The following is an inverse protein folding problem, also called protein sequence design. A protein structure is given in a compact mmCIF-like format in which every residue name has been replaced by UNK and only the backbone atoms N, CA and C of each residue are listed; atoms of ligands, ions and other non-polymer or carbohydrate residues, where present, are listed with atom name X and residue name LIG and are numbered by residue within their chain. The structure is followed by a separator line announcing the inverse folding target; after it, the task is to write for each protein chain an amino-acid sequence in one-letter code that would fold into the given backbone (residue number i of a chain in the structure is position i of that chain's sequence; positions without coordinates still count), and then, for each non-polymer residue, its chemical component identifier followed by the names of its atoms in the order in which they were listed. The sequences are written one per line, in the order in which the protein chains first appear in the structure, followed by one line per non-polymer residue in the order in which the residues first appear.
data_IF_700288822053
#
_entry.id   IF_700288822053
#
_cell.length_a   1.000
_cell.length_b   1.000
_cell.length_c   1.000
_cell.angle_alpha   90.00
_cell.angle_beta   90.00
_cell.angle_gamma   90.00
#
_symmetry.space_group_name_H-M   'P 1'
#
loop_
_entity.id
_entity.type
_entity.pdbx_description
1 polymer ?
#
# COMPACT_ATOMS: atom_id res chain seq x y z
N UNK A 1 15.96 1.68 83.21
CA UNK A 1 15.37 1.70 82.00
C UNK A 1 14.90 2.51 81.12
N UNK A 2 15.24 3.39 80.25
CA UNK A 2 14.66 4.56 80.25
C UNK A 2 13.75 4.49 79.10
N UNK A 3 12.76 5.20 79.25
CA UNK A 3 11.01 5.31 78.48
C UNK A 3 11.33 5.62 77.59
N UNK A 4 11.28 5.39 75.99
CA UNK A 4 11.63 5.80 74.76
C UNK A 4 10.38 6.52 74.72
N UNK A 5 9.90 7.80 74.48
CA UNK A 5 8.84 8.66 74.11
C UNK A 5 8.31 8.06 73.43
N UNK A 6 6.93 8.24 73.21
CA UNK A 6 6.32 7.16 72.35
C UNK A 6 6.18 8.69 70.59
N UNK A 7 6.14 9.64 71.03
CA UNK A 7 5.87 10.36 69.86
C UNK A 7 6.82 10.93 69.39
N UNK A 8 8.36 10.08 69.23
CA UNK A 8 9.20 10.18 67.98
C UNK A 8 8.54 9.23 67.01
N UNK A 9 8.27 8.32 67.02
CA UNK A 9 7.46 6.95 66.26
C UNK A 9 6.60 7.60 65.29
N UNK A 10 5.78 8.24 65.39
CA UNK A 10 4.50 9.02 65.07
C UNK A 10 5.01 10.08 64.09
N UNK A 11 5.98 10.50 64.10
CA UNK A 11 6.49 11.38 62.82
C UNK A 11 7.60 10.67 61.91
N UNK A 12 8.10 9.61 62.36
CA UNK A 12 8.60 9.12 61.22
C UNK A 12 7.76 8.09 59.85
N UNK A 13 6.65 7.67 60.69
CA UNK A 13 5.31 7.13 60.09
C UNK A 13 4.90 8.00 59.35
N UNK A 14 4.41 9.26 59.50
CA UNK A 14 3.93 10.02 58.81
C UNK A 14 4.86 10.47 57.66
N UNK A 15 5.58 10.92 57.63
CA UNK A 15 7.04 11.17 56.74
C UNK A 15 7.51 10.49 55.72
N UNK A 16 7.22 8.61 56.22
CA UNK A 16 7.28 7.93 55.65
C UNK A 16 5.90 7.66 54.22
N UNK A 17 4.91 7.72 54.89
CA UNK A 17 3.61 7.96 54.46
C UNK A 17 3.61 8.77 52.79
N UNK A 18 3.99 10.19 53.46
CA UNK A 18 4.08 11.22 52.69
C UNK A 18 4.87 11.10 51.06
N UNK A 19 6.09 10.54 51.30
CA UNK A 19 7.20 10.10 50.47
C UNK A 19 6.30 8.76 49.69
N UNK A 20 5.54 8.07 49.56
CA UNK A 20 5.10 6.71 49.35
C UNK A 20 4.35 7.41 48.05
N UNK A 21 3.33 8.27 48.66
CA UNK A 21 1.86 9.08 47.81
C UNK A 21 2.80 9.33 46.73
N UNK A 22 3.84 10.44 46.98
CA UNK A 22 4.72 11.00 45.69
C UNK A 22 5.39 10.88 44.72
N UNK A 23 5.07 9.45 45.20
CA UNK A 23 6.30 8.28 44.16
C UNK A 23 5.22 7.41 42.95
N UNK A 24 3.71 7.55 43.13
CA UNK A 24 2.51 7.09 42.37
C UNK A 24 2.23 8.02 41.06
N UNK A 25 2.68 9.42 41.16
CA UNK A 25 1.82 9.95 39.87
C UNK A 25 3.09 9.49 38.76
N UNK A 26 2.58 8.59 38.01
CA UNK A 26 2.91 8.25 37.04
C UNK A 26 2.19 9.14 35.79
N UNK A 27 2.66 9.50 35.53
CA UNK A 27 1.72 10.67 34.48
C UNK A 27 1.84 9.61 33.26
N UNK A 28 0.67 9.15 33.00
CA UNK A 28 0.39 8.31 31.69
C UNK A 28 0.12 9.48 30.31
N UNK A 29 1.57 9.79 30.17
CA UNK A 29 1.59 11.04 28.61
C UNK A 29 0.58 9.54 27.95
N UNK A 30 -0.72 9.95 27.62
CA UNK A 30 -1.18 9.20 26.70
C UNK A 30 -0.51 10.02 25.32
N UNK A 31 0.04 9.15 24.81
CA UNK A 31 1.25 9.78 23.47
C UNK A 31 -0.13 9.85 22.35
N UNK A 32 -0.67 10.43 21.72
CA UNK A 32 -2.07 10.66 20.62
C UNK A 32 -0.98 10.15 19.70
N UNK A 33 -0.89 8.77 19.66
CA UNK A 33 -0.52 8.51 18.39
C UNK A 33 -1.11 8.56 17.15
N UNK A 34 -1.02 9.52 16.58
CA UNK A 34 -1.80 10.18 15.42
C UNK A 34 -0.93 8.77 14.53
N UNK A 35 -2.56 8.09 13.81
CA UNK A 35 -1.82 6.87 12.91
C UNK A 35 -1.48 7.87 12.03
N UNK A 36 -0.23 6.89 11.28
CA UNK A 36 0.48 7.21 10.01
C UNK A 36 -0.15 7.78 8.73
N UNK A 37 0.03 8.37 8.07
CA UNK A 37 -0.07 8.93 6.85
C UNK A 37 0.07 8.42 5.98
N UNK A 38 -0.39 7.78 4.72
CA UNK A 38 0.48 6.90 3.55
C UNK A 38 0.14 7.32 2.26
N UNK A 39 1.21 7.92 1.67
CA UNK A 39 0.62 7.50 -0.04
C UNK A 39 1.14 6.31 -0.56
N UNK A 40 0.57 6.12 -1.76
CA UNK A 40 0.49 4.89 -2.12
C UNK A 40 0.90 4.80 -3.56
N UNK A 41 1.47 3.84 -4.09
CA UNK A 41 2.04 3.98 -5.51
C UNK A 41 2.12 2.58 -5.83
N UNK A 42 1.88 2.18 -7.09
CA UNK A 42 1.32 1.58 -7.83
C UNK A 42 1.95 0.52 -9.17
N UNK A 43 2.62 -0.41 -8.93
CA UNK A 43 3.54 -1.14 -10.10
C UNK A 43 2.40 -2.24 -10.81
N UNK A 44 2.00 -2.08 -12.31
CA UNK A 44 1.23 -3.17 -12.47
C UNK A 44 1.96 -4.02 -14.10
N UNK A 45 2.06 -5.49 -13.88
CA UNK A 45 2.50 -6.13 -14.65
C UNK A 45 1.50 -6.76 -15.28
N UNK A 46 1.14 -6.41 -16.51
CA UNK A 46 0.42 -7.53 -17.86
C UNK A 46 0.74 -8.40 -18.41
N UNK A 47 0.75 -9.72 -18.17
CA UNK A 47 1.27 -10.98 -18.82
C UNK A 47 0.50 -11.59 -20.21
N UNK A 48 0.45 -11.40 -21.03
CA UNK A 48 0.04 -11.92 -22.13
C UNK A 48 -0.05 -13.41 -21.85
N UNK A 49 -0.93 -14.26 -21.68
CA UNK A 49 -1.14 -15.82 -21.65
C UNK A 49 -1.71 -16.28 -23.51
N UNK A 50 -1.29 -15.79 -24.47
CA UNK A 50 -1.93 -15.60 -25.72
C UNK A 50 -0.68 -16.90 -26.56
N UNK A 51 -1.47 -18.15 -26.65
CA UNK A 51 -0.24 -19.19 -26.84
C UNK A 51 0.74 -18.98 -28.61
N UNK A 52 -0.01 -18.22 -29.03
CA UNK A 52 0.85 -18.14 -30.40
C UNK A 52 2.16 -16.78 -30.31
N UNK A 53 2.04 -16.28 -28.88
CA UNK A 53 3.10 -15.46 -28.91
C UNK A 53 3.01 -13.06 -29.09
N UNK A 54 1.63 -13.68 -29.79
CA UNK A 54 0.91 -12.69 -30.50
C UNK A 54 0.64 -11.13 -29.43
N UNK A 55 0.40 -11.53 -27.87
CA UNK A 55 0.03 -10.83 -27.05
C UNK A 55 0.97 -10.18 -26.83
N UNK A 56 0.66 -8.94 -25.78
CA UNK A 56 1.23 -8.00 -25.28
C UNK A 56 1.43 -8.10 -24.31
N UNK A 57 2.68 -8.36 -23.25
CA UNK A 57 3.09 -8.23 -22.10
C UNK A 57 3.51 -7.04 -21.54
N UNK A 58 3.44 -5.87 -20.65
CA UNK A 58 4.37 -4.77 -19.89
C UNK A 58 3.88 -4.84 -18.36
N UNK A 59 5.12 -3.92 -18.10
CA UNK A 59 4.87 -2.99 -16.71
C UNK A 59 4.49 -2.32 -16.95
N UNK A 60 4.06 -1.27 -16.20
CA UNK A 60 3.19 -0.08 -15.90
C UNK A 60 3.09 0.86 -14.99
N UNK A 61 3.71 1.90 -14.94
CA UNK A 61 4.20 2.38 -13.34
C UNK A 61 4.42 3.82 -14.00
N UNK A 62 4.43 4.37 -12.86
CA UNK A 62 4.65 6.11 -12.56
C UNK A 62 3.99 6.83 -13.25
N UNK A 63 2.32 6.56 -12.94
CA UNK A 63 1.09 7.07 -13.32
C UNK A 63 0.60 8.01 -13.20
N UNK A 64 0.34 9.58 -13.47
CA UNK A 64 -0.38 10.67 -13.70
C UNK A 64 -1.62 10.32 -12.55
N UNK A 65 -1.39 11.27 -11.44
CA UNK A 65 -2.51 11.02 -10.17
C UNK A 65 -3.64 11.78 -10.67
N UNK A 66 -4.57 11.04 -10.76
CA UNK A 66 -6.07 11.26 -11.49
C UNK A 66 -6.96 11.81 -10.02
N UNK A 67 -7.58 12.72 -10.25
CA UNK A 67 -8.61 13.31 -9.14
C UNK A 67 -9.73 12.35 -9.59
N UNK A 68 -10.11 10.80 -8.73
CA UNK A 68 -10.83 10.18 -8.80
C UNK A 68 -12.31 11.07 -8.48
N UNK A 69 -12.51 12.07 -7.61
CA UNK A 69 -13.88 12.87 -7.79
C UNK A 69 -14.72 13.34 -8.69
N UNK A 70 -13.60 13.81 -9.17
CA UNK A 70 -14.46 14.27 -10.98
C UNK A 70 -14.56 13.03 -11.42
N UNK A 71 -14.89 12.08 -11.31
CA UNK A 71 -14.86 11.01 -12.25
C UNK A 71 -16.24 10.54 -11.81
N UNK A 72 -16.59 10.93 -10.04
CA UNK A 72 -17.74 10.02 -9.32
C UNK A 72 -18.64 10.88 -9.00
N UNK A 73 -19.70 10.29 -9.11
CA UNK A 73 -21.46 10.41 -9.33
C UNK A 73 -21.78 10.27 -7.71
N UNK A 74 -22.51 11.48 -7.50
CA UNK A 74 -23.06 10.94 -6.15
C UNK A 74 -24.64 10.38 -6.36
N UNK A 75 -25.38 9.47 -5.54
CA UNK A 75 -26.30 9.27 -6.06
C UNK A 75 -26.85 9.37 -4.63
N UNK A 76 -28.09 10.21 -4.42
CA UNK A 76 -28.88 10.35 -3.06
C UNK A 76 -30.18 9.36 -2.80
N UNK A 77 -30.95 9.13 -1.97
CA UNK A 77 -31.86 8.19 -1.12
C UNK A 77 -33.22 8.64 -1.93
N UNK A 78 -33.23 10.12 -2.14
CA UNK A 78 -34.31 10.51 -2.70
C UNK A 78 -34.57 10.05 -4.77
N UNK A 79 -33.44 9.74 -4.81
CA UNK A 79 -33.08 9.28 -6.69
C UNK A 79 -32.66 10.27 -7.08
N UNK A 80 -32.48 11.45 -6.64
CA UNK A 80 -31.09 12.61 -7.40
C UNK A 80 -29.89 12.25 -7.43
N UNK A 81 -29.67 12.31 -8.35
CA UNK A 81 -27.88 12.57 -8.68
C UNK A 81 -27.52 13.67 -8.91
N UNK A 82 -25.87 13.62 -8.55
CA UNK A 82 -25.02 14.58 -8.81
C UNK A 82 -24.26 13.92 -9.49
N UNK A 83 -24.38 14.44 -11.06
CA UNK A 83 -23.27 13.28 -12.19
C UNK A 83 -22.10 14.35 -11.89
N UNK A 84 -21.21 13.15 -12.04
CA UNK A 84 -19.55 13.24 -12.59
C UNK A 84 -19.47 14.72 -13.77
N UNK A 85 -18.41 15.58 -13.16
CA UNK A 85 -18.27 16.75 -14.56
C UNK A 85 -17.69 16.14 -15.18
N UNK A 86 -17.13 15.28 -15.74
CA UNK A 86 -16.34 14.73 -16.83
C UNK A 86 -16.72 13.35 -17.73
N UNK A 87 -16.61 13.70 -18.46
CA UNK A 87 -16.71 12.26 -19.19
C UNK A 87 -15.55 11.02 -19.60
N UNK A 88 -15.63 9.85 -19.65
CA UNK A 88 -14.70 8.93 -19.50
C UNK A 88 -13.74 8.93 -20.56
N UNK A 89 -13.57 9.87 -21.50
CA UNK A 89 -12.46 10.22 -22.26
C UNK A 89 -11.35 11.13 -21.98
N UNK A 90 -12.56 12.13 -20.79
CA UNK A 90 -11.38 13.10 -20.26
C UNK A 90 -10.75 12.49 -18.71
N UNK A 91 -11.15 11.46 -18.40
CA UNK A 91 -10.43 10.62 -17.41
C UNK A 91 -9.33 9.65 -17.32
N UNK A 92 -9.22 9.44 -19.03
CA UNK A 92 -7.70 8.83 -18.70
C UNK A 92 -6.66 9.36 -18.38
N UNK A 93 -5.61 9.06 -17.91
CA UNK A 93 -4.30 9.50 -17.58
C UNK A 93 -4.06 9.66 -18.77
N UNK A 94 -3.21 10.87 -18.74
CA UNK A 94 -1.82 11.42 -19.86
C UNK A 94 -0.63 10.71 -20.13
N UNK A 95 -0.49 10.42 -19.52
CA UNK A 95 1.11 10.08 -18.75
C UNK A 95 0.99 8.66 -17.90
N UNK A 96 1.71 8.26 -18.21
CA UNK A 96 2.41 6.61 -17.40
C UNK A 96 3.76 6.20 -18.23
N UNK A 97 4.54 5.43 -17.56
CA UNK A 97 5.63 4.41 -18.00
C UNK A 97 5.18 3.15 -18.30
N UNK A 98 5.49 3.18 -19.20
CA UNK A 98 5.22 1.55 -20.33
C UNK A 98 6.72 0.68 -20.67
N UNK A 99 6.81 -0.06 -19.87
CA UNK A 99 7.88 -0.99 -20.00
C UNK A 99 7.77 -2.42 -20.88
N UNK A 100 8.18 -2.71 -21.61
CA UNK A 100 7.79 -3.72 -22.88
C UNK A 100 8.46 -4.94 -22.11
N UNK A 101 7.41 -5.99 -21.80
CA UNK A 101 7.92 -7.89 -20.88
C UNK A 101 7.39 -8.39 -22.47
N UNK A 102 8.40 -9.44 -22.37
CA UNK A 102 8.26 -10.80 -23.01
C UNK A 102 7.04 -11.86 -23.03
N UNK A 103 6.70 -12.16 -23.95
CA UNK A 103 5.39 -12.90 -23.47
C UNK A 103 6.29 -14.79 -23.34
N UNK A 104 5.02 -14.64 -22.75
CA UNK A 104 5.30 -16.35 -21.91
C UNK A 104 5.57 -17.73 -23.60
N UNK A 105 4.72 -17.36 -24.16
CA UNK A 105 4.74 -18.18 -25.18
C UNK A 105 5.00 -17.85 -26.51
N UNK A 106 5.91 -18.83 -26.96
CA UNK A 106 5.75 -18.46 -28.64
C UNK A 106 5.44 -19.84 -29.43
N UNK A 107 5.18 -19.85 -31.09
CA UNK A 107 4.76 -20.73 -31.86
C UNK A 107 5.55 -22.25 -31.14
N UNK A 108 6.34 -22.28 -30.65
CA UNK A 108 7.10 -23.62 -30.10
C UNK A 108 6.87 -23.96 -29.06
N UNK A 109 6.17 -23.18 -27.83
CA UNK A 109 5.58 -23.32 -26.61
C UNK A 109 5.59 -22.65 -25.61
N UNK A 110 5.97 -22.66 -24.45
CA UNK A 110 6.45 -21.63 -22.90
C UNK A 110 7.97 -21.54 -23.89
N UNK A 111 8.33 -20.24 -22.89
CA UNK A 111 9.55 -19.56 -23.18
C UNK A 111 9.91 -19.15 -21.89
N UNK A 112 10.98 -20.65 -21.00
CA UNK A 112 11.23 -20.23 -19.68
C UNK A 112 12.45 -19.16 -19.54
N UNK A 113 13.19 -18.84 -20.67
CA UNK A 113 13.89 -17.42 -20.87
C UNK A 113 13.01 -15.96 -20.69
N UNK A 114 11.95 -15.91 -20.99
CA UNK A 114 11.56 -14.93 -21.16
C UNK A 114 10.58 -14.49 -19.69
N UNK A 115 9.99 -15.85 -19.03
CA UNK A 115 9.67 -15.55 -17.96
C UNK A 115 11.08 -14.76 -17.19
N UNK A 116 11.98 -15.74 -16.76
CA UNK A 116 13.34 -15.64 -16.19
C UNK A 116 13.58 -14.04 -16.12
N UNK A 117 13.25 -13.39 -17.64
CA UNK A 117 13.89 -12.04 -17.95
C UNK A 117 12.93 -10.91 -17.39
N UNK A 118 11.62 -11.30 -17.31
CA UNK A 118 9.95 -10.55 -17.36
C UNK A 118 10.44 -10.12 -15.71
N UNK A 119 10.86 -11.57 -14.46
CA UNK A 119 11.17 -11.21 -13.17
C UNK A 119 12.33 -10.94 -13.32
N UNK A 120 13.70 -10.78 -13.66
CA UNK A 120 14.40 -10.15 -13.66
C UNK A 120 14.13 -8.34 -13.80
N UNK A 121 13.38 -7.96 -14.82
CA UNK A 121 12.89 -6.63 -15.18
C UNK A 121 12.32 -6.29 -13.71
N UNK A 122 11.09 -6.89 -13.54
CA UNK A 122 10.54 -6.81 -12.26
C UNK A 122 11.07 -6.45 -11.23
N UNK A 123 12.15 -7.50 -10.89
CA UNK A 123 12.60 -7.52 -9.74
C UNK A 123 13.71 -5.81 -9.65
N UNK A 124 13.87 -5.23 -10.46
CA UNK A 124 14.72 -3.94 -11.19
C UNK A 124 14.13 -2.97 -10.58
N UNK A 125 12.74 -3.30 -10.66
CA UNK A 125 11.78 -2.00 -10.58
C UNK A 125 11.03 -2.09 -9.15
N UNK A 126 11.14 -3.05 -8.38
CA UNK A 126 10.68 -3.35 -6.93
C UNK A 126 12.15 -2.83 -6.24
N UNK A 127 13.27 -2.99 -6.87
CA UNK A 127 14.34 -2.26 -5.95
C UNK A 127 14.19 -1.23 -6.28
N UNK A 128 14.44 -0.56 -7.31
CA UNK A 128 14.04 1.26 -7.73
C UNK A 128 13.38 1.46 -6.61
N UNK A 129 11.85 1.34 -6.85
CA UNK A 129 11.22 1.68 -5.55
C UNK A 129 11.45 1.74 -4.40
N UNK A 130 12.44 1.07 -3.67
CA UNK A 130 12.51 0.16 -2.61
C UNK A 130 13.97 1.77 -2.06
N UNK A 131 14.45 1.50 -3.01
CA UNK A 131 15.81 3.30 -2.93
C UNK A 131 15.27 4.36 -2.87
N UNK A 132 13.56 4.58 -3.52
CA UNK A 132 12.89 5.77 -3.14
C UNK A 132 12.15 5.70 -2.11
N UNK A 133 12.09 4.58 -1.47
CA UNK A 133 11.67 5.04 0.18
C UNK A 133 10.36 4.60 -0.15
N UNK A 134 10.07 3.30 -1.03
CA UNK A 134 8.69 2.67 -0.92
C UNK A 134 8.48 1.18 -0.30
N UNK A 135 7.75 1.25 0.73
CA UNK A 135 8.10 -0.34 0.95
C UNK A 135 6.36 -0.99 0.26
N UNK A 136 6.86 -2.38 -0.17
CA UNK A 136 6.10 -2.94 -0.94
C UNK A 136 4.81 -3.33 0.75
N UNK A 137 3.67 -2.81 0.12
CA UNK A 137 2.82 -3.25 0.89
C UNK A 137 1.66 -4.23 0.62
N UNK A 138 1.55 -4.44 -0.48
CA UNK A 138 1.01 -6.10 -0.99
C UNK A 138 0.59 -6.34 -2.29
N UNK A 139 0.38 -7.22 -2.54
CA UNK A 139 0.61 -7.99 -4.31
C UNK A 139 -0.70 -8.75 -4.09
N UNK A 140 -1.32 -8.40 -5.32
CA UNK A 140 -2.61 -9.17 -5.94
C UNK A 140 -2.12 -9.19 -6.91
N UNK A 141 -2.66 -10.88 -7.61
CA UNK A 141 -2.39 -11.12 -8.90
C UNK A 141 -4.50 -11.99 -9.44
N UNK A 142 -4.60 -11.79 -10.79
CA UNK A 142 -5.08 -12.65 -11.53
C UNK A 142 -5.87 -12.97 -12.62
N UNK A 143 -6.22 -13.88 -13.33
CA UNK A 143 -6.24 -13.84 -14.26
C UNK A 143 -7.72 -13.40 -14.85
N UNK A 144 -7.47 -12.85 -16.41
CA UNK A 144 -8.48 -11.69 -17.20
C UNK A 144 -8.69 -13.56 -18.27
N UNK A 145 -9.60 -14.49 -18.15
CA UNK A 145 -9.92 -15.45 -19.74
C UNK A 145 -11.17 -14.76 -20.39
N UNK A 146 -11.06 -13.87 -21.82
CA UNK A 146 -12.24 -13.99 -22.57
C UNK A 146 -12.48 -15.50 -22.66
N UNK A 147 -13.47 -15.75 -23.38
CA UNK A 147 -14.04 -16.87 -23.97
C UNK A 147 -13.37 -16.79 -25.21
N UNK A 148 -12.69 -16.46 -26.06
CA UNK A 148 -11.97 -16.77 -27.01
C UNK A 148 -10.54 -16.74 -27.11
N UNK A 149 -9.76 -17.30 -26.52
CA UNK A 149 -8.01 -17.78 -26.54
C UNK A 149 -7.01 -16.55 -26.28
N UNK A 150 -7.46 -15.67 -27.53
CA UNK A 150 -7.20 -14.12 -27.72
C UNK A 150 -6.42 -13.25 -26.93
N UNK A 151 -7.41 -13.61 -26.08
CA UNK A 151 -7.45 -12.30 -24.38
C UNK A 151 -7.27 -12.56 -23.41
N UNK A 152 -6.27 -13.70 -23.17
CA UNK A 152 -6.26 -13.92 -21.71
C UNK A 152 -4.61 -13.44 -21.61
N UNK A 153 -5.12 -12.91 -20.35
CA UNK A 153 -4.15 -11.92 -19.57
C UNK A 153 -3.94 -12.33 -18.10
N UNK A 154 -3.08 -12.15 -17.44
CA UNK A 154 -2.57 -12.85 -15.93
C UNK A 154 -2.11 -10.90 -15.79
N UNK A 155 -2.53 -10.87 -14.88
CA UNK A 155 -2.39 -9.36 -13.75
C UNK A 155 -1.94 -9.34 -12.80
N UNK A 156 -0.79 -8.74 -12.51
CA UNK A 156 -0.26 -8.85 -10.98
C UNK A 156 -0.20 -6.85 -10.63
N UNK A 157 -0.89 -6.56 -9.43
CA UNK A 157 -0.23 -5.43 -9.09
C UNK A 157 0.66 -5.39 -7.74
N UNK A 158 1.62 -5.11 -7.63
CA UNK A 158 2.46 -4.39 -6.61
C UNK A 158 1.88 -3.28 -5.91
N UNK A 159 1.24 -3.37 -4.87
CA UNK A 159 0.90 -1.82 -4.31
C UNK A 159 2.02 -1.53 -2.98
N UNK A 160 2.28 -0.47 -3.19
CA UNK A 160 3.46 0.40 -2.60
C UNK A 160 2.98 1.37 -1.87
N UNK A 161 3.60 1.55 -0.02
CA UNK A 161 2.90 2.64 0.29
C UNK A 161 4.09 3.92 1.00
N UNK A 162 4.08 4.45 1.10
CA UNK A 162 5.65 5.89 1.81
C UNK A 162 4.78 6.41 2.81
N UNK A 163 5.03 6.59 3.94
CA UNK A 163 4.92 7.78 5.13
C UNK A 163 5.00 8.76 4.48
N UNK A 164 4.16 9.78 5.09
CA UNK A 164 4.20 11.32 4.33
C UNK A 164 5.06 12.20 5.32
#
# INVERSE_FOLDING_TARGET
MKKIKATTIGTYAAICFVVIISGFTTTYQTEQTTSPVYEFEMVTVVESLIQSGLGRSRMISETENVNYREATTIRKEDGEKDKSKKKRSEIRTQAFEETKLLNFYNVAGIRFNNIATNDAMVRSKLNEMSTQGWELFTVTSGVESADKERDAIFITRYIFRKEK
#
